data_IF_087274166045
#
_entry.id   IF_087274166045
#
_cell.length_a   1.000
_cell.length_b   1.000
_cell.length_c   1.000
_cell.angle_alpha   90.00
_cell.angle_beta   90.00
_cell.angle_gamma   90.00
#
_symmetry.space_group_name_H-M   'P 1'
#
loop_
_entity.id
_entity.type
_entity.pdbx_description
1 polymer ?
#
# COMPACT_ATOMS: atom_id res chain seq x y z
N UNK A 1 18.16 -2.87 15.55
CA UNK A 1 18.69 -2.49 14.73
C UNK A 1 19.89 -1.44 14.88
N UNK A 2 19.78 -0.26 15.68
CA UNK A 2 20.29 0.70 17.09
C UNK A 2 21.36 0.16 17.22
N UNK A 3 20.88 -1.18 18.34
CA UNK A 3 22.09 -1.70 19.14
C UNK A 3 23.06 -2.99 18.24
N UNK A 4 22.74 -2.95 17.21
CA UNK A 4 23.99 -3.17 16.23
C UNK A 4 24.92 -2.68 15.21
N UNK A 5 24.43 -1.72 15.70
CA UNK A 5 25.06 -0.71 14.46
C UNK A 5 26.15 0.21 15.65
N UNK A 6 25.55 0.60 17.34
CA UNK A 6 26.46 0.86 17.92
C UNK A 6 27.58 -0.55 18.59
N UNK A 7 26.71 -1.50 18.59
CA UNK A 7 27.80 -2.70 18.93
C UNK A 7 28.89 -2.76 17.85
N UNK A 8 28.92 -2.62 16.12
CA UNK A 8 29.29 -2.32 15.50
C UNK A 8 30.76 -1.30 15.14
N UNK A 9 30.00 0.24 15.90
CA UNK A 9 31.05 1.08 15.87
C UNK A 9 31.74 0.84 17.42
N UNK A 10 31.66 0.33 18.48
CA UNK A 10 32.16 0.00 19.45
C UNK A 10 33.35 -0.64 19.45
N UNK A 11 33.37 -1.99 19.07
CA UNK A 11 33.68 -3.31 17.94
C UNK A 11 34.72 -2.68 17.11
N UNK A 12 34.72 -1.57 16.36
CA UNK A 12 35.71 -0.95 15.42
C UNK A 12 36.90 -1.14 16.06
N UNK A 13 38.08 -1.89 16.65
CA UNK A 13 39.10 -2.13 17.12
C UNK A 13 39.73 -2.82 17.69
N UNK A 14 38.68 -3.90 18.47
CA UNK A 14 38.81 -4.92 19.38
C UNK A 14 38.85 -6.13 18.66
N UNK A 15 40.00 -6.83 18.85
CA UNK A 15 40.29 -8.16 17.85
C UNK A 15 39.56 -9.18 18.52
N UNK A 16 38.23 -9.60 18.59
CA UNK A 16 37.66 -10.91 19.22
C UNK A 16 38.37 -11.73 18.13
N UNK A 17 39.23 -12.65 18.67
CA UNK A 17 39.13 -14.38 18.15
C UNK A 17 37.51 -14.52 17.34
N UNK A 18 37.32 -14.76 16.60
CA UNK A 18 35.96 -15.72 16.16
C UNK A 18 35.62 -16.89 16.25
N UNK A 19 35.41 -17.24 17.42
CA UNK A 19 35.26 -18.35 18.03
C UNK A 19 34.59 -19.46 17.57
N UNK A 20 33.37 -18.89 17.26
CA UNK A 20 31.94 -20.09 16.42
C UNK A 20 31.71 -19.35 15.14
N UNK A 21 32.37 -18.63 14.26
CA UNK A 21 32.11 -18.62 12.85
C UNK A 21 31.20 -20.03 11.97
N UNK A 22 31.57 -20.90 12.44
CA UNK A 22 31.28 -21.95 11.48
C UNK A 22 30.05 -22.24 11.94
N UNK A 23 29.22 -21.97 13.65
CA UNK A 23 27.99 -22.38 14.32
C UNK A 23 26.92 -20.90 13.68
N UNK A 24 27.64 -19.60 13.53
CA UNK A 24 26.83 -18.86 12.83
C UNK A 24 26.43 -19.27 11.32
N UNK A 25 27.36 -19.78 10.10
CA UNK A 25 27.28 -19.68 9.25
C UNK A 25 26.22 -21.20 9.19
N UNK A 26 26.47 -22.42 9.95
CA UNK A 26 25.45 -23.29 10.28
C UNK A 26 23.90 -22.67 10.42
N UNK A 27 24.06 -22.18 11.45
CA UNK A 27 22.81 -21.37 11.47
C UNK A 27 21.44 -21.04 10.86
N UNK A 28 22.71 -20.11 9.89
CA UNK A 28 21.99 -19.24 9.45
C UNK A 28 21.62 -19.91 8.15
N UNK A 29 22.66 -20.93 7.74
CA UNK A 29 22.27 -21.85 6.44
C UNK A 29 21.07 -22.57 6.78
N UNK A 30 20.64 -22.72 7.78
CA UNK A 30 19.62 -23.57 8.29
C UNK A 30 18.25 -23.07 8.11
N UNK A 31 18.20 -21.49 8.92
CA UNK A 31 17.30 -20.62 8.73
C UNK A 31 16.94 -20.34 6.97
N UNK A 32 17.98 -20.00 6.35
CA UNK A 32 17.42 -20.30 4.76
C UNK A 32 17.38 -20.75 4.28
N UNK A 33 17.47 -22.22 4.34
CA UNK A 33 16.82 -23.43 4.04
C UNK A 33 15.56 -23.79 4.76
N UNK A 34 15.10 -23.17 5.59
CA UNK A 34 13.58 -23.41 6.28
C UNK A 34 12.57 -22.45 5.34
N UNK A 35 13.61 -20.98 4.89
CA UNK A 35 12.97 -19.93 4.60
C UNK A 35 12.86 -20.13 3.09
N UNK A 36 13.41 -20.76 2.25
CA UNK A 36 13.17 -21.34 1.23
C UNK A 36 11.84 -22.37 0.83
N UNK A 37 11.94 -23.23 1.91
CA UNK A 37 10.95 -24.10 2.30
C UNK A 37 9.84 -23.81 1.79
N UNK A 38 9.42 -22.99 3.32
CA UNK A 38 8.28 -22.42 3.47
C UNK A 38 7.84 -21.53 2.62
N UNK A 39 8.35 -20.32 2.08
CA UNK A 39 8.72 -19.73 0.91
C UNK A 39 8.13 -20.61 -0.51
N UNK A 40 8.56 -21.19 -0.83
CA UNK A 40 8.03 -22.58 -1.69
C UNK A 40 6.76 -23.28 -1.76
N UNK A 41 6.60 -23.21 -0.21
CA UNK A 41 5.34 -24.01 0.14
C UNK A 41 4.04 -22.90 0.04
N UNK A 42 4.12 -21.86 0.64
CA UNK A 42 3.80 -20.90 0.42
C UNK A 42 2.98 -20.41 -1.09
N UNK A 43 4.15 -20.57 -1.67
CA UNK A 43 3.87 -19.85 -3.37
C UNK A 43 2.96 -20.78 -4.18
N UNK A 44 3.24 -21.75 -4.13
CA UNK A 44 2.64 -23.28 -4.08
C UNK A 44 0.71 -23.34 -4.13
N UNK A 45 0.67 -23.44 -2.57
CA UNK A 45 -0.56 -23.25 -1.88
C UNK A 45 -1.45 -21.85 -2.55
N UNK A 46 -0.78 -20.59 -2.77
CA UNK A 46 -1.26 -19.51 -2.76
C UNK A 46 -1.78 -19.30 -4.29
N UNK A 47 -0.79 -20.41 -5.43
CA UNK A 47 -0.93 -20.49 -6.63
C UNK A 47 -2.44 -21.37 -6.72
N UNK A 48 -2.94 -22.65 -5.87
CA UNK A 48 -3.78 -23.49 -5.99
C UNK A 48 -5.18 -22.67 -5.67
N UNK A 49 -4.82 -22.06 -4.21
CA UNK A 49 -6.23 -21.00 -3.55
C UNK A 49 -6.10 -19.63 -3.98
N UNK A 50 -5.71 -19.85 -5.55
CA UNK A 50 -5.82 -18.05 -5.74
C UNK A 50 -5.81 -17.04 -4.81
N UNK A 51 -4.70 -17.23 -4.28
CA UNK A 51 -4.15 -16.12 -3.17
C UNK A 51 -3.28 -15.55 -3.52
N UNK A 52 -3.39 -14.41 -4.05
CA UNK A 52 -2.14 -13.58 -4.53
C UNK A 52 -1.08 -13.32 -2.90
N UNK A 53 -1.64 -12.72 -1.52
CA UNK A 53 -1.16 -12.57 -0.57
C UNK A 53 -0.22 -13.40 -0.20
N UNK A 54 -1.08 -15.08 -0.45
CA UNK A 54 -0.09 -15.73 0.15
C UNK A 54 1.27 -16.37 -0.94
N UNK A 55 0.67 -16.28 -2.45
CA UNK A 55 2.09 -15.92 -3.05
C UNK A 55 3.11 -14.73 -2.95
N UNK A 56 3.11 -13.74 -2.19
CA UNK A 56 3.57 -12.77 -2.08
C UNK A 56 4.24 -12.90 -0.72
N UNK A 57 3.52 -13.32 -0.11
CA UNK A 57 4.38 -13.75 1.33
C UNK A 57 5.58 -14.76 1.12
N UNK A 58 5.32 -15.59 0.51
CA UNK A 58 5.92 -17.00 -0.17
C UNK A 58 6.94 -16.55 -0.80
N UNK A 59 6.75 -15.73 -1.78
CA UNK A 59 7.89 -14.51 -2.75
C UNK A 59 8.70 -13.70 -1.78
N UNK A 60 8.61 -13.69 -0.54
CA UNK A 60 9.19 -12.86 0.26
C UNK A 60 10.00 -13.75 1.49
N UNK A 61 9.88 -14.79 1.53
CA UNK A 61 10.49 -15.44 2.27
C UNK A 61 11.71 -16.43 1.37
N UNK A 62 11.28 -16.49 0.05
CA UNK A 62 12.38 -17.01 -0.97
C UNK A 62 13.29 -15.62 -0.84
N UNK A 63 12.95 -14.63 -1.02
CA UNK A 63 13.99 -13.44 -1.34
C UNK A 63 15.26 -13.06 -0.06
N UNK A 64 14.24 -13.35 1.12
CA UNK A 64 15.46 -13.85 2.50
C UNK A 64 16.11 -14.94 2.35
N UNK A 65 16.21 -15.60 1.29
CA UNK A 65 16.77 -17.06 1.40
C UNK A 65 17.97 -16.48 0.58
N UNK A 66 18.11 -15.63 -0.83
CA UNK A 66 18.76 -15.27 -1.10
C UNK A 66 19.84 -14.25 -0.64
N UNK A 67 19.69 -13.34 -0.37
CA UNK A 67 19.83 -12.43 1.17
C UNK A 67 20.71 -12.91 1.90
N UNK A 68 19.99 -14.24 2.41
CA UNK A 68 20.90 -15.19 3.13
C UNK A 68 21.92 -15.74 2.63
N UNK A 69 21.66 -16.28 1.62
CA UNK A 69 23.08 -17.16 1.00
C UNK A 69 24.29 -15.59 0.65
N UNK A 70 23.48 -14.77 0.22
CA UNK A 70 24.87 -13.63 -0.41
C UNK A 70 25.59 -13.63 1.24
N UNK A 71 25.03 -13.01 2.71
CA UNK A 71 26.01 -13.37 4.02
C UNK A 71 26.49 -14.98 3.89
N UNK A 72 26.30 -15.76 3.60
CA UNK A 72 27.22 -17.38 3.69
C UNK A 72 28.39 -16.87 2.95
N UNK A 73 28.14 -16.72 1.43
CA UNK A 73 28.97 -16.63 0.54
C UNK A 73 29.84 -15.57 1.26
N UNK A 74 29.84 -14.43 1.67
CA UNK A 74 30.66 -13.38 2.11
C UNK A 74 31.41 -13.95 3.35
N UNK A 75 30.73 -14.83 4.26
CA UNK A 75 31.43 -15.81 5.27
C UNK A 75 32.58 -16.56 5.12
N UNK A 76 32.34 -17.25 3.98
CA UNK A 76 33.12 -18.12 3.43
C UNK A 76 34.21 -17.71 2.43
N UNK A 77 34.19 -16.68 1.96
CA UNK A 77 34.85 -16.00 1.04
C UNK A 77 36.03 -15.11 2.60
N UNK A 78 35.47 -14.49 3.42
CA UNK A 78 36.69 -14.16 4.62
C UNK A 78 37.25 -15.91 5.37
N UNK A 79 36.51 -16.77 5.43
CA UNK A 79 36.96 -17.83 5.92
C UNK A 79 37.99 -18.82 5.39
N UNK A 80 38.12 -18.35 3.84
CA UNK A 80 39.11 -19.25 2.98
C UNK A 80 40.35 -17.82 2.40
N UNK A 81 40.49 -16.60 2.75
CA UNK A 81 41.14 -15.78 2.28
C UNK A 81 41.80 -15.43 3.96
N UNK A 82 41.49 -15.56 5.01
CA UNK A 82 42.22 -15.29 6.42
C UNK A 82 42.58 -13.82 6.45
N UNK A 83 42.24 -12.75 5.94
CA UNK A 83 42.38 -11.28 5.75
C UNK A 83 41.18 -10.92 7.08
N UNK A 84 41.68 -10.21 8.23
CA UNK A 84 41.22 -10.16 9.35
C UNK A 84 40.43 -8.62 9.36
N UNK A 85 40.75 -7.52 8.31
CA UNK A 85 40.61 -6.72 8.03
C UNK A 85 38.75 -6.63 6.88
N UNK A 86 38.55 -7.41 6.61
CA UNK A 86 37.68 -7.82 5.76
C UNK A 86 35.98 -8.14 6.51
N UNK A 87 36.53 -8.68 7.51
CA UNK A 87 35.11 -8.61 9.02
C UNK A 87 34.82 -7.64 9.53
N UNK A 88 35.65 -6.86 9.62
CA UNK A 88 35.20 -4.66 9.54
C UNK A 88 33.81 -4.40 8.49
N UNK A 89 34.84 -4.66 7.24
CA UNK A 89 33.85 -4.23 5.93
C UNK A 89 32.60 -5.02 5.96
N UNK A 90 32.63 -6.00 6.09
CA UNK A 90 31.42 -7.02 5.51
C UNK A 90 30.66 -6.60 6.87
N UNK A 91 30.83 -6.54 8.25
CA UNK A 91 29.81 -5.71 8.96
C UNK A 91 29.28 -4.68 8.67
N UNK A 92 30.32 -4.07 8.18
CA UNK A 92 29.57 -2.41 7.90
C UNK A 92 28.86 -2.12 6.93
N UNK A 93 29.29 -3.08 5.66
CA UNK A 93 28.10 -3.50 4.34
C UNK A 93 26.84 -4.04 4.75
N UNK A 94 26.49 -5.52 5.90
CA UNK A 94 25.35 -5.75 6.64
C UNK A 94 24.64 -4.40 7.36
N UNK A 95 25.41 -3.80 8.06
CA UNK A 95 24.73 -3.07 8.98
C UNK A 95 24.20 -2.06 8.32
N UNK A 96 25.09 -1.27 6.81
CA UNK A 96 24.50 -0.39 6.08
C UNK A 96 22.90 -0.90 5.41
N UNK A 97 23.17 -1.75 4.82
CA UNK A 97 21.95 -2.97 4.42
C UNK A 97 20.53 -3.32 5.31
N UNK A 98 20.79 -3.45 6.65
CA UNK A 98 19.84 -3.35 7.61
C UNK A 98 19.36 -2.11 7.84
N UNK A 99 20.44 -1.21 8.09
CA UNK A 99 19.65 0.07 8.24
C UNK A 99 18.53 0.81 7.23
N UNK A 100 19.07 0.11 5.86
CA UNK A 100 18.64 1.01 4.63
C UNK A 100 16.91 -0.11 4.40
N UNK A 101 16.95 -1.23 4.98
CA UNK A 101 15.77 -1.75 5.04
C UNK A 101 14.91 -1.53 6.11
N UNK A 102 15.33 -1.37 7.32
CA UNK A 102 14.63 -0.79 8.58
C UNK A 102 14.24 -0.04 8.56
N UNK A 103 14.83 1.40 7.98
CA UNK A 103 14.26 2.90 7.26
C UNK A 103 13.18 2.32 6.65
N UNK A 104 13.32 1.82 5.57
CA UNK A 104 12.28 1.31 4.38
C UNK A 104 10.87 0.83 5.03
N UNK A 105 11.20 -0.04 6.11
CA UNK A 105 9.91 -0.80 6.66
C UNK A 105 9.21 0.67 7.54
N UNK A 106 10.02 1.32 8.29
CA UNK A 106 9.63 2.30 9.21
C UNK A 106 9.32 3.93 8.74
N UNK A 107 9.39 3.65 7.68
CA UNK A 107 8.91 4.95 6.62
C UNK A 107 7.70 4.47 5.95
N UNK A 108 7.43 3.06 5.70
CA UNK A 108 6.13 2.58 5.10
C UNK A 108 5.08 2.39 6.55
N UNK A 109 5.88 2.19 7.52
CA UNK A 109 4.84 2.37 8.75
C UNK A 109 4.20 3.36 9.24
N UNK A 110 5.15 5.00 9.00
CA UNK A 110 4.72 6.06 9.64
C UNK A 110 4.28 7.31 8.04
N UNK A 111 4.14 6.78 7.14
CA UNK A 111 3.78 6.77 5.87
C UNK A 111 2.01 6.24 5.85
N UNK A 112 1.48 6.80 6.51
CA UNK A 112 -0.29 6.44 6.99
C UNK A 112 -0.84 5.99 5.64
N UNK A 113 -0.77 4.46 5.93
CA UNK A 113 -1.73 3.75 5.56
C UNK A 113 -2.66 3.60 3.87
N UNK A 114 -1.82 3.75 2.79
CA UNK A 114 -2.50 3.57 1.76
C UNK A 114 -1.11 2.51 0.91
N UNK A 115 -1.21 1.64 0.79
CA UNK A 115 -0.40 0.71 0.19
C UNK A 115 -0.29 0.80 -1.06
N UNK A 116 0.55 0.55 -1.76
CA UNK A 116 1.14 1.15 -3.33
C UNK A 116 -0.41 0.20 -4.08
N UNK A 117 -0.28 -0.85 -3.70
CA UNK A 117 -1.36 -1.43 -4.39
C UNK A 117 -3.01 -1.04 -4.42
N UNK A 118 -3.02 -0.65 -2.82
CA UNK A 118 -4.23 0.23 -2.60
C UNK A 118 -4.51 1.53 -3.71
N UNK A 119 -3.68 2.26 -4.08
CA UNK A 119 -3.33 3.16 -4.80
C UNK A 119 -3.47 3.38 -5.79
N UNK A 120 -3.46 2.10 -6.73
CA UNK A 120 -3.65 1.96 -7.89
C UNK A 120 -5.21 1.34 -8.63
N UNK A 121 -5.60 0.77 -7.13
CA UNK A 121 -6.87 0.46 -7.34
C UNK A 121 -7.74 1.81 -7.23
N UNK A 122 -7.34 2.64 -6.50
CA UNK A 122 -8.57 3.43 -6.55
C UNK A 122 -7.76 4.44 -7.38
N UNK A 123 -6.88 4.75 -8.68
CA UNK A 123 -6.90 5.15 -9.79
C UNK A 123 -7.82 4.63 -10.66
N UNK A 124 -7.45 3.16 -10.59
CA UNK A 124 -8.82 2.28 -11.78
C UNK A 124 -9.79 3.02 -11.40
N UNK A 125 -10.44 2.69 -10.18
CA UNK A 125 -12.18 3.49 -9.76
C UNK A 125 -12.17 4.97 -10.31
N UNK A 126 -11.16 5.80 -10.01
CA UNK A 126 -11.11 6.82 -10.13
C UNK A 126 -11.39 7.09 -11.63
N UNK A 127 -10.51 6.63 -12.38
CA UNK A 127 -10.88 7.03 -14.15
C UNK A 127 -11.98 5.94 -14.73
N UNK A 128 -12.17 4.82 -13.87
CA UNK A 128 -14.18 4.01 -14.44
C UNK A 128 -15.17 5.34 -13.82
N UNK A 129 -14.87 6.21 -12.80
CA UNK A 129 -15.97 6.86 -12.17
C UNK A 129 -15.94 8.34 -13.03
N UNK A 130 -14.88 8.75 -13.18
CA UNK A 130 -15.23 10.07 -14.37
C UNK A 130 -15.34 9.42 -15.72
N UNK A 131 -15.05 8.41 -16.28
CA UNK A 131 -16.18 8.15 -17.35
C UNK A 131 -17.27 8.13 -17.47
N UNK A 132 -17.48 7.26 -16.57
CA UNK A 132 -19.47 6.65 -15.92
C UNK A 132 -19.83 8.01 -14.77
N UNK A 133 -19.79 8.94 -14.73
CA UNK A 133 -20.08 9.68 -13.21
C UNK A 133 -21.42 10.14 -13.81
N UNK A 134 -22.28 9.72 -12.87
CA UNK A 134 -23.84 9.84 -13.00
C UNK A 134 -23.93 11.84 -12.45
N UNK A 135 -25.03 12.06 -13.14
CA UNK A 135 -25.20 13.75 -13.21
C UNK A 135 -25.52 13.88 -11.67
N UNK A 136 -26.12 13.14 -11.16
CA UNK A 136 -26.49 13.54 -9.57
C UNK A 136 -25.21 13.60 -8.05
N UNK A 137 -24.07 13.13 -9.23
CA UNK A 137 -22.64 12.58 -8.59
C UNK A 137 -21.94 13.89 -8.67
N UNK A 138 -22.12 14.85 -7.44
CA UNK A 138 -21.62 16.31 -7.60
C UNK A 138 -20.02 16.53 -6.81
N UNK A 139 -20.11 15.66 -6.10
CA UNK A 139 -18.59 15.67 -5.55
C UNK A 139 -18.46 13.93 -4.93
N UNK A 140 -17.00 13.39 -4.90
CA UNK A 140 -16.62 12.68 -3.79
C UNK A 140 -15.34 12.71 -3.53
N UNK A 141 -15.03 12.92 -2.25
CA UNK A 141 -14.35 13.00 -0.86
C UNK A 141 -13.93 12.25 0.03
N UNK A 142 -12.87 12.48 0.44
CA UNK A 142 -12.73 11.80 1.71
C UNK A 142 -12.45 10.09 1.72
N UNK A 143 -12.45 9.66 0.37
CA UNK A 143 -12.50 8.43 -0.13
C UNK A 143 -10.97 7.74 0.21
N UNK A 144 -10.90 6.31 0.60
CA UNK A 144 -10.47 5.29 0.72
C UNK A 144 -10.72 3.75 0.23
N UNK A 145 -9.81 3.49 -0.49
CA UNK A 145 -10.13 1.88 -0.68
C UNK A 145 -9.04 0.86 -0.30
N UNK A 146 -9.48 -0.09 0.71
CA UNK A 146 -8.31 -0.83 1.54
C UNK A 146 -8.51 -2.53 1.23
N UNK A 147 -7.58 -3.27 0.79
CA UNK A 147 -7.77 -4.66 0.20
C UNK A 147 -7.64 -5.52 1.24
N UNK A 148 -8.34 -6.05 2.01
CA UNK A 148 -8.42 -7.21 2.56
C UNK A 148 -8.50 -8.37 2.63
N UNK A 149 -7.00 -9.11 2.26
CA UNK A 149 -7.06 -10.62 1.47
C UNK A 149 -7.75 -10.65 -0.12
N UNK A 150 -9.13 -11.25 -0.23
CA UNK A 150 -10.46 -10.76 -1.25
C UNK A 150 -10.60 -10.14 -1.43
N UNK A 151 -11.22 -9.03 -0.10
CA UNK A 151 -12.33 -8.54 0.02
C UNK A 151 -12.11 -6.64 -0.28
N UNK A 152 -12.22 -6.12 -0.71
CA UNK A 152 -12.43 -4.60 -1.12
C UNK A 152 -13.34 -4.07 -0.55
N UNK A 153 -12.83 -2.86 1.03
CA UNK A 153 -13.22 -2.22 1.46
C UNK A 153 -13.38 -0.39 0.82
N UNK A 154 -14.46 0.17 0.69
CA UNK A 154 -14.34 1.51 0.15
C UNK A 154 -15.16 1.84 0.96
N UNK A 155 -15.13 3.24 1.68
CA UNK A 155 -15.52 4.52 2.67
C UNK A 155 -15.31 5.49 1.19
N UNK A 156 -16.19 6.00 1.21
CA UNK A 156 -16.19 7.79 0.16
C UNK A 156 -17.76 8.51 1.15
N UNK A 157 -17.29 9.85 0.97
CA UNK A 157 -18.06 10.52 0.93
C UNK A 157 -18.76 11.21 -0.72
N UNK A 158 -20.11 10.92 -0.74
CA UNK A 158 -20.63 10.83 -2.52
C UNK A 158 -21.49 12.75 -1.76
N UNK A 159 -21.46 13.62 -2.73
CA UNK A 159 -22.31 14.64 -2.64
C UNK A 159 -23.26 14.94 -3.69
N UNK A 160 -24.15 14.50 -3.71
CA UNK A 160 -25.75 14.24 -4.47
C UNK A 160 -26.78 15.98 -4.15
N UNK A 161 -27.81 16.25 -4.40
CA UNK A 161 -28.40 17.46 -4.83
C UNK A 161 -29.65 17.27 -2.89
N UNK A 162 -28.58 18.48 -2.56
CA UNK A 162 -29.88 18.24 -1.29
C UNK A 162 -31.23 18.16 -1.01
N UNK A 163 -31.40 17.96 -2.27
CA UNK A 163 -33.37 18.09 -2.00
C UNK A 163 -33.61 16.49 -2.70
N UNK A 164 -33.02 15.73 -2.43
CA UNK A 164 -32.96 14.13 -2.92
C UNK A 164 -33.76 13.59 -1.27
N UNK A 165 -34.57 12.46 -1.53
CA UNK A 165 -35.31 11.86 -0.43
C UNK A 165 -33.57 11.03 -0.04
N UNK A 166 -34.33 10.61 1.23
CA UNK A 166 -33.29 9.33 1.71
C UNK A 166 -33.51 8.13 0.58
N UNK A 167 -34.36 7.99 0.36
CA UNK A 167 -34.48 6.45 -0.48
C UNK A 167 -33.95 7.22 -2.56
N UNK A 168 -34.10 8.31 -3.09
CA UNK A 168 -33.40 8.66 -3.83
C UNK A 168 -31.65 8.59 -3.39
N UNK A 169 -31.52 9.15 -2.62
CA UNK A 169 -29.86 9.24 -2.21
C UNK A 169 -29.39 8.30 -1.84
N UNK A 170 -30.14 7.01 -1.54
CA UNK A 170 -29.88 5.62 -1.86
C UNK A 170 -29.70 4.98 -3.08
N UNK A 171 -30.38 5.36 -3.81
CA UNK A 171 -30.53 4.91 -5.20
C UNK A 171 -29.22 5.27 -6.20
N UNK A 172 -28.69 6.43 -5.41
CA UNK A 172 -27.32 6.92 -6.05
C UNK A 172 -25.83 6.18 -5.67
N UNK A 173 -26.30 6.00 -4.49
CA UNK A 173 -25.49 5.17 -3.26
C UNK A 173 -25.33 3.60 -4.10
N UNK A 174 -26.40 3.16 -4.51
CA UNK A 174 -26.26 1.66 -5.36
C UNK A 174 -25.78 1.30 -6.38
N UNK A 175 -26.30 2.91 -7.20
CA UNK A 175 -25.49 3.01 -8.66
C UNK A 175 -23.68 3.26 -8.38
N UNK A 176 -23.35 3.84 -7.28
CA UNK A 176 -22.25 3.95 -7.19
C UNK A 176 -21.66 2.42 -7.02
N UNK A 177 -22.20 2.17 -5.98
CA UNK A 177 -22.09 0.77 -5.91
C UNK A 177 -21.76 -0.57 -7.47
N UNK A 178 -22.56 -0.22 -7.83
CA UNK A 178 -22.60 -1.12 -8.94
C UNK A 178 -21.76 -0.75 -9.87
N UNK A 179 -21.29 0.90 -9.95
CA UNK A 179 -20.32 0.73 -11.30
C UNK A 179 -18.40 0.51 -10.49
N UNK A 180 -19.00 0.42 -9.21
CA UNK A 180 -17.40 -0.08 -8.90
C UNK A 180 -17.35 -1.71 -8.86
N UNK A 181 -18.70 -2.43 -8.55
CA UNK A 181 -18.57 -3.72 -8.67
C UNK A 181 -18.33 -3.90 -10.02
N UNK A 182 -18.93 -3.23 -10.91
CA UNK A 182 -18.33 -4.13 -12.57
C UNK A 182 -16.72 -3.76 -12.89
N UNK A 183 -16.16 -2.94 -12.07
CA UNK A 183 -14.54 -3.16 -12.32
C UNK A 183 -13.81 -3.68 -11.27
N UNK A 184 -14.17 -4.22 -9.98
CA UNK A 184 -13.42 -4.86 -8.93
C UNK A 184 -14.77 -6.44 -8.98
N UNK A 185 -15.57 -6.85 -8.92
CA UNK A 185 -16.39 -7.89 -8.66
C UNK A 185 -17.39 -8.29 -7.91
N UNK A 186 -17.85 -8.66 -6.89
CA UNK A 186 -18.53 -9.15 -6.07
C UNK A 186 -18.19 -8.95 -4.79
N UNK A 187 -17.04 -8.66 -4.80
CA UNK A 187 -16.30 -9.23 -3.24
C UNK A 187 -16.32 -7.48 -2.56
N UNK A 188 -16.95 -6.63 -2.73
CA UNK A 188 -16.73 -5.08 -2.37
C UNK A 188 -17.70 -4.64 -1.37
N UNK A 189 -17.19 -4.31 0.03
CA UNK A 189 -17.95 -3.37 0.74
C UNK A 189 -17.73 -2.20 0.89
N UNK A 190 -18.68 -1.64 0.72
CA UNK A 190 -18.87 0.13 0.60
C UNK A 190 -19.46 0.40 1.77
N UNK A 191 -19.06 1.41 2.73
CA UNK A 191 -19.45 2.74 3.22
C UNK A 191 -19.58 3.66 2.95
N UNK A 192 -20.84 4.66 2.18
CA UNK A 192 -20.96 5.97 1.73
C UNK A 192 -21.31 6.74 2.72
N UNK A 193 -20.79 7.80 2.46
CA UNK A 193 -21.80 9.13 3.31
C UNK A 193 -22.61 10.01 2.53
N UNK A 194 -23.86 9.85 2.26
CA UNK A 194 -24.10 10.74 1.54
C UNK A 194 -24.40 12.06 2.09
N UNK A 195 -23.79 13.66 1.07
CA UNK A 195 -23.58 14.69 1.48
C UNK A 195 -24.61 15.52 0.73
N UNK A 196 -25.56 16.12 1.27
CA UNK A 196 -26.19 16.93 0.52
C UNK A 196 -25.38 18.23 0.12
N UNK A 197 -25.36 18.79 -1.07
CA UNK A 197 -24.82 19.81 -1.80
C UNK A 197 -24.98 21.49 -1.52
N UNK A 198 -23.95 22.21 -1.45
CA UNK A 198 -24.10 23.27 -1.33
C UNK A 198 -24.10 24.37 -2.38
N UNK A 199 -24.63 25.50 -1.88
CA UNK A 199 -24.29 26.68 -2.95
C UNK A 199 -22.96 26.62 -3.42
N UNK A 200 -21.84 26.63 -2.75
CA UNK A 200 -20.35 26.35 -3.67
C UNK A 200 -20.50 25.54 -4.61
N UNK A 201 -20.87 24.12 -4.93
CA UNK A 201 -20.68 23.25 -5.07
C UNK A 201 -21.66 23.00 -6.60
N UNK A 202 -22.52 24.46 -6.58
CA UNK A 202 -23.54 24.78 -7.77
C UNK A 202 -22.27 24.79 -8.84
N UNK A 203 -21.66 25.82 -8.57
CA UNK A 203 -20.11 25.76 -9.66
C UNK A 203 -19.52 24.95 -10.02
N UNK A 204 -19.50 23.44 -9.36
CA UNK A 204 -18.80 22.48 -10.40
C UNK A 204 -20.17 21.41 -10.25
N UNK A 205 -21.28 21.24 -10.27
CA UNK A 205 -21.93 20.38 -10.61
C UNK A 205 -22.85 20.43 -12.05
N UNK A 206 -22.48 19.30 -12.39
CA UNK A 206 -22.54 19.12 -14.06
C UNK A 206 -24.08 18.93 -14.67
N UNK A 207 -25.41 19.01 -13.31
CA UNK A 207 -26.40 18.43 -13.27
C UNK A 207 -27.00 19.85 -14.39
N UNK A 208 -27.44 19.61 -15.78
CA UNK A 208 -28.38 20.77 -16.75
C UNK A 208 -29.57 21.13 -16.14
N UNK A 209 -30.25 20.43 -15.97
CA UNK A 209 -31.63 20.64 -15.32
C UNK A 209 -31.81 20.78 -13.81
N UNK A 210 -30.91 21.14 -13.24
CA UNK A 210 -30.73 21.05 -11.40
C UNK A 210 -31.83 22.60 -10.81
N UNK A 211 -33.35 22.14 -10.23
CA UNK A 211 -34.60 22.97 -9.81
C UNK A 211 -33.99 23.83 -8.86
N UNK A 212 -32.81 23.30 -7.90
CA UNK A 212 -32.41 24.18 -7.02
C UNK A 212 -30.82 25.08 -7.15
N UNK A 213 -30.92 25.02 -7.85
CA UNK A 213 -29.24 25.82 -8.90
C UNK A 213 -29.40 27.36 -8.15
N UNK A 214 -28.30 27.67 -7.19
CA UNK A 214 -27.79 28.70 -6.84
C UNK A 214 -26.59 29.68 -7.62
N UNK A 215 -26.48 28.83 -8.38
CA UNK A 215 -24.79 29.79 -8.93
C UNK A 215 -24.69 28.85 -10.28
N UNK A 216 -24.58 29.26 -11.64
CA UNK A 216 -23.99 28.78 -12.65
C UNK A 216 -22.86 27.61 -12.77
N UNK A 217 -23.13 26.59 -13.33
CA UNK A 217 -22.11 25.67 -14.04
C UNK A 217 -20.90 26.07 -14.10
N UNK A 218 -19.69 26.25 -13.92
CA UNK A 218 -17.99 26.70 -14.27
C UNK A 218 -17.36 25.82 -15.11
N UNK A 219 -16.73 24.63 -13.85
CA UNK A 219 -16.21 23.49 -14.44
C UNK A 219 -16.62 22.30 -13.92
N UNK A 220 -16.14 21.26 -14.21
CA UNK A 220 -16.73 20.11 -13.74
C UNK A 220 -15.44 19.75 -13.33
N UNK A 221 -14.72 19.06 -11.88
CA UNK A 221 -13.77 18.98 -11.38
C UNK A 221 -13.38 17.41 -11.41
N UNK A 222 -12.16 17.41 -12.48
CA UNK A 222 -11.93 15.60 -12.68
C UNK A 222 -11.40 15.07 -11.17
N UNK A 223 -11.75 14.00 -10.61
CA UNK A 223 -11.64 13.45 -9.73
C UNK A 223 -10.22 12.42 -9.51
N UNK A 224 -9.36 12.78 -9.16
CA UNK A 224 -7.88 12.31 -9.27
C UNK A 224 -7.34 11.70 -7.35
N UNK A 225 -6.66 10.93 -7.18
CA UNK A 225 -6.40 10.25 -6.08
C UNK A 225 -6.34 11.35 -4.83
N UNK A 226 -5.27 12.02 -5.20
CA UNK A 226 -4.65 12.67 -4.22
C UNK A 226 -6.55 14.21 -4.06
N UNK A 227 -7.13 14.24 -4.56
CA UNK A 227 -8.15 15.04 -4.24
C UNK A 227 -8.88 14.58 -3.47
N UNK A 228 -9.71 13.44 -3.93
CA UNK A 228 -10.78 12.83 -3.49
C UNK A 228 -10.60 12.14 -2.45
N UNK A 229 -9.24 12.03 -1.51
CA UNK A 229 -8.55 11.24 -0.50
C UNK A 229 -8.72 12.18 0.59
N UNK A 230 -8.75 13.45 0.11
CA UNK A 230 -8.79 14.56 1.29
C UNK A 230 -10.10 14.43 2.09
N UNK A 231 -10.68 15.17 2.94
CA UNK A 231 -11.52 15.24 3.96
C UNK A 231 -12.15 16.12 3.87
N UNK A 232 -12.12 16.59 2.25
CA UNK A 232 -12.68 18.54 1.84
C UNK A 232 -13.13 18.23 0.40
N UNK A 233 -14.42 18.56 0.53
CA UNK A 233 -15.52 19.00 -0.30
C UNK A 233 -14.86 20.26 -1.33
N UNK A 234 -14.94 19.14 -2.79
CA UNK A 234 -14.13 19.94 -4.33
C UNK A 234 -14.80 21.55 -4.12
N UNK A 235 -14.03 22.62 -4.51
CA UNK A 235 -14.46 24.03 -4.98
C UNK A 235 -13.80 24.27 -6.66
N UNK A 236 -14.33 24.85 -6.91
CA UNK A 236 -13.39 25.62 -8.21
C UNK A 236 -12.24 25.79 -8.14
N UNK A 237 -11.09 26.06 -6.62
CA UNK A 237 -10.28 26.35 -6.40
C UNK A 237 -9.44 25.23 -6.37
N UNK A 238 -10.14 23.67 -6.34
CA UNK A 238 -9.03 22.24 -5.98
C UNK A 238 -8.66 22.24 -7.61
N UNK A 239 -7.05 22.08 -7.47
CA UNK A 239 -6.37 21.66 -8.39
C UNK A 239 -6.80 20.10 -9.30
#
# INVERSE_FOLDING_TARGET
SGLILYESIHYLGVPRTLHQLDFGIALIGVTALLNFIMGSVCVRAGRKSNSLALVASGKHLISDTWSTLGIIAGLVLIALTGIQWIDSIVAMVFGVIIFVTGYKILRSSLAGIMDESDRELLAKMVSRLNQHREENWIDLHNTRIIKFGSVLHLDAHLTVPWYLNVHEAHNEIDRLAGRVREEFGETLELYVHSDGCLDFSCKICSKSGCPARQSPFEKRIEWTVQNISQNQKHRISTP
#
